data_IF_269618009496
#
_entry.id   IF_269618009496
#
_cell.length_a   1.000
_cell.length_b   1.000
_cell.length_c   1.000
_cell.angle_alpha   90.00
_cell.angle_beta   90.00
_cell.angle_gamma   90.00
#
_symmetry.space_group_name_H-M   'P 1'
#
loop_
_entity.id
_entity.type
_entity.pdbx_description
1 polymer ?
#
# COMPACT_ATOMS: atom_id res chain seq x y z
N UNK A 1 -10.74 41.14 -17.03
CA UNK A 1 -11.01 40.13 -15.87
C UNK A 1 -10.51 38.74 -15.66
N UNK A 2 -9.62 38.17 -15.16
CA UNK A 2 -9.35 36.87 -14.64
C UNK A 2 -9.13 36.58 -13.32
N UNK A 3 -9.26 35.51 -12.81
CA UNK A 3 -10.52 34.48 -12.86
C UNK A 3 -10.74 34.10 -11.33
N UNK A 4 -11.32 33.27 -10.92
CA UNK A 4 -11.03 32.81 -9.70
C UNK A 4 -11.31 30.95 -10.31
N UNK A 5 -10.95 29.95 -9.77
CA UNK A 5 -11.44 28.56 -9.00
C UNK A 5 -12.00 28.40 -8.03
N UNK A 6 -13.03 27.04 -7.94
CA UNK A 6 -13.00 26.32 -7.07
C UNK A 6 -13.65 24.79 -7.44
N UNK A 7 -12.58 24.01 -7.18
CA UNK A 7 -12.83 22.01 -6.96
C UNK A 7 -13.68 22.23 -5.56
N UNK A 8 -14.31 21.38 -5.48
CA UNK A 8 -14.98 21.19 -4.58
C UNK A 8 -14.78 19.28 -3.99
N UNK A 9 -13.66 18.70 -4.14
CA UNK A 9 -13.41 17.14 -3.41
C UNK A 9 -14.80 17.09 -2.56
N UNK A 10 -15.23 15.67 -2.49
CA UNK A 10 -15.90 15.41 -1.30
C UNK A 10 -15.28 14.24 -1.11
N UNK A 11 -14.64 15.02 0.39
CA UNK A 11 -13.83 14.03 1.24
C UNK A 11 -14.89 13.23 2.14
N UNK A 12 -14.59 12.13 2.22
CA UNK A 12 -15.73 11.14 3.47
C UNK A 12 -14.42 10.94 4.51
N UNK A 13 -14.61 12.10 5.34
CA UNK A 13 -14.11 11.76 6.68
C UNK A 13 -14.85 10.97 7.56
N UNK A 14 -14.19 10.27 7.75
CA UNK A 14 -14.59 9.27 9.12
C UNK A 14 -13.12 8.45 9.52
N UNK A 15 -12.63 8.76 10.56
CA UNK A 15 -11.66 8.38 11.42
C UNK A 15 -10.00 8.37 11.02
N UNK A 16 -9.43 9.96 10.84
CA UNK A 16 -8.06 9.90 10.98
C UNK A 16 -7.80 10.57 12.67
N UNK A 17 -8.36 9.84 13.55
CA UNK A 17 -7.99 9.98 14.88
C UNK A 17 -6.83 9.46 15.23
N UNK A 18 -6.02 8.35 14.72
CA UNK A 18 -4.96 7.11 15.20
C UNK A 18 -3.92 7.19 14.07
N UNK A 19 -4.18 7.71 12.82
CA UNK A 19 -2.95 8.02 12.09
C UNK A 19 -2.60 9.11 11.05
N UNK A 20 -1.38 10.04 11.27
CA UNK A 20 -1.17 11.19 11.21
C UNK A 20 -1.02 11.97 9.83
N UNK A 21 -0.72 10.48 9.09
CA UNK A 21 -0.29 10.70 7.55
C UNK A 21 -1.22 10.17 6.17
N UNK A 22 -2.19 10.88 5.44
CA UNK A 22 -2.68 10.72 4.31
C UNK A 22 -2.28 8.82 4.25
N UNK A 23 -3.49 8.46 3.68
CA UNK A 23 -3.49 6.78 3.69
C UNK A 23 -4.00 6.73 2.14
N UNK A 24 -3.78 6.54 1.31
CA UNK A 24 -3.75 6.08 -0.34
C UNK A 24 -4.19 4.48 -1.02
N UNK A 25 -5.22 4.38 -0.97
CA UNK A 25 -5.77 3.17 -1.15
C UNK A 25 -6.01 3.17 -2.69
N UNK A 26 -5.68 1.27 -2.86
CA UNK A 26 -6.10 1.12 -4.53
C UNK A 26 -7.36 0.76 -4.74
N UNK A 27 -7.45 0.55 -5.83
CA UNK A 27 -8.96 -0.47 -6.08
C UNK A 27 -8.92 -1.45 -5.43
N UNK A 28 -10.44 -1.89 -4.95
CA UNK A 28 -10.50 -3.72 -4.61
C UNK A 28 -10.48 -4.45 -6.12
N UNK A 29 -9.71 -5.49 -6.38
CA UNK A 29 -9.29 -6.25 -7.26
C UNK A 29 -10.10 -7.53 -6.96
N UNK A 30 -11.16 -8.22 -7.23
CA UNK A 30 -11.47 -9.53 -6.86
C UNK A 30 -11.58 -10.61 -8.07
N UNK A 31 -10.43 -11.81 -7.54
CA UNK A 31 -10.38 -13.34 -8.70
C UNK A 31 -10.42 -14.39 -8.22
N UNK A 32 -11.06 -15.17 -8.72
CA UNK A 32 -11.65 -16.81 -7.92
C UNK A 32 -12.01 -16.26 -6.94
N UNK A 33 -12.67 -15.20 -6.28
CA UNK A 33 -13.52 -15.29 -5.17
C UNK A 33 -12.62 -14.56 -3.96
N UNK A 34 -11.41 -14.46 -4.30
CA UNK A 34 -10.01 -13.65 -3.38
C UNK A 34 -10.13 -12.26 -4.00
N UNK A 35 -10.44 -11.10 -2.67
CA UNK A 35 -10.12 -10.18 -2.90
C UNK A 35 -8.93 -9.43 -2.26
N UNK A 36 -8.51 -8.24 -2.78
CA UNK A 36 -7.13 -7.66 -3.02
C UNK A 36 -7.60 -6.08 -2.42
N UNK A 37 -6.52 -5.70 -1.60
CA UNK A 37 -6.54 -3.95 -1.23
C UNK A 37 -5.28 -4.11 -0.73
N UNK A 38 -4.82 -2.54 -1.69
CA UNK A 38 -3.61 -1.77 -0.80
C UNK A 38 -4.39 -0.69 -0.14
N UNK A 39 -2.79 -0.74 0.81
CA UNK A 39 -2.80 0.66 1.51
C UNK A 39 -1.36 1.21 1.49
N UNK A 40 -1.08 2.14 0.95
CA UNK A 40 0.20 2.98 1.38
C UNK A 40 -0.21 4.46 2.04
N UNK A 41 0.51 4.67 2.40
CA UNK A 41 1.36 5.98 3.36
C UNK A 41 2.71 6.28 3.20
N UNK A 42 3.11 7.56 4.08
CA UNK A 42 4.17 7.97 4.45
C UNK A 42 4.26 7.39 5.60
N UNK A 43 5.79 6.78 5.24
CA UNK A 43 6.52 6.94 7.01
C UNK A 43 7.80 6.98 6.83
N UNK A 44 8.23 7.93 8.00
CA UNK A 44 9.87 8.25 7.95
C UNK A 44 10.62 7.51 9.49
N UNK A 45 9.65 7.03 10.17
CA UNK A 45 10.58 5.65 10.99
C UNK A 45 9.87 4.68 11.24
N UNK A 46 10.81 3.58 10.97
CA UNK A 46 10.33 2.01 11.28
C UNK A 46 9.02 2.27 12.23
N UNK A 47 9.95 3.07 14.03
CA UNK A 47 8.52 2.87 14.99
C UNK A 47 7.30 3.36 14.49
N UNK A 48 6.71 3.81 13.33
CA UNK A 48 5.55 4.34 12.79
C UNK A 48 4.79 3.10 12.53
N UNK A 49 5.59 1.83 11.94
CA UNK A 49 4.73 0.70 11.61
C UNK A 49 3.89 0.09 12.04
N UNK A 50 4.10 -0.33 13.31
CA UNK A 50 2.90 -0.98 14.25
C UNK A 50 2.05 0.00 14.07
N UNK A 51 2.15 1.48 14.64
CA UNK A 51 0.93 1.88 14.88
C UNK A 51 -0.11 1.93 13.42
N UNK A 52 0.97 1.79 12.46
CA UNK A 52 -0.12 1.88 11.32
C UNK A 52 -0.94 0.44 10.94
N UNK A 53 0.15 -0.31 11.32
CA UNK A 53 -0.74 -1.81 11.03
C UNK A 53 -2.10 -2.03 12.17
N UNK A 54 -1.50 -1.25 13.38
CA UNK A 54 -2.72 -1.30 14.35
C UNK A 54 -3.84 -0.21 13.80
N UNK A 55 -3.81 0.55 13.04
CA UNK A 55 -4.51 1.40 12.78
C UNK A 55 -5.76 0.66 11.22
N UNK A 56 -4.98 0.23 10.78
CA UNK A 56 -5.58 -0.53 9.59
C UNK A 56 -6.17 -1.49 10.01
N UNK A 57 -5.86 -2.17 10.99
CA UNK A 57 -6.59 -3.13 11.23
C UNK A 57 -7.12 -3.22 12.37
N UNK A 58 -7.64 -2.20 12.51
CA UNK A 58 -8.66 -1.31 13.32
C UNK A 58 -10.08 -1.13 12.20
N UNK A 59 -9.82 -0.96 11.47
CA UNK A 59 -10.74 -0.74 10.21
C UNK A 59 -11.78 -1.72 9.61
N UNK A 60 -12.70 -1.54 9.79
CA UNK A 60 -14.74 -2.13 10.11
C UNK A 60 -14.03 -2.76 8.01
N UNK A 61 -13.76 -2.18 7.17
CA UNK A 61 -13.76 -2.61 5.84
C UNK A 61 -12.46 -3.00 5.85
N UNK A 62 -11.27 -3.71 6.57
CA UNK A 62 -10.04 -4.69 7.13
C UNK A 62 -10.19 -5.54 7.50
N UNK A 63 -11.13 -5.96 8.57
CA UNK A 63 -11.77 -6.71 9.07
C UNK A 63 -11.81 -7.84 8.72
N UNK A 64 -11.51 -9.06 9.05
CA UNK A 64 -11.40 -10.12 8.51
C UNK A 64 -10.46 -10.57 7.14
N UNK A 65 -9.79 -9.49 6.94
CA UNK A 65 -8.50 -10.31 5.79
C UNK A 65 -7.86 -11.49 6.74
N UNK A 66 -7.69 -12.28 5.71
CA UNK A 66 -7.26 -13.71 5.87
C UNK A 66 -5.66 -13.61 5.64
N UNK A 67 -5.00 -13.03 5.17
CA UNK A 67 -3.49 -12.50 5.10
C UNK A 67 -3.38 -10.78 4.94
N UNK A 68 -2.03 -10.25 5.78
CA UNK A 68 -2.06 -9.22 5.97
C UNK A 68 -0.49 -8.80 5.25
N UNK A 69 -0.27 -8.51 4.14
CA UNK A 69 1.59 -8.48 4.09
C UNK A 69 1.90 -6.91 3.52
N UNK A 70 3.11 -6.75 3.98
CA UNK A 70 3.91 -5.49 3.85
C UNK A 70 5.08 -5.38 3.61
N UNK A 71 5.69 -4.48 3.52
CA UNK A 71 6.81 -4.21 2.92
C UNK A 71 6.73 -2.25 3.17
N UNK A 72 8.35 -2.21 3.81
CA UNK A 72 8.56 -0.82 3.69
C UNK A 72 9.96 -0.61 3.54
N UNK A 73 9.90 0.91 3.30
CA UNK A 73 11.69 1.45 2.52
C UNK A 73 11.17 2.92 3.31
N UNK A 74 12.63 3.40 4.09
CA UNK A 74 12.75 5.34 4.65
C UNK A 74 14.49 5.01 4.65
N UNK A 75 14.54 5.80 4.05
CA UNK A 75 15.47 6.55 3.67
C UNK A 75 16.51 7.47 4.78
N UNK A 76 15.95 7.18 6.10
CA UNK A 76 16.50 8.43 7.19
C UNK A 76 17.08 7.30 8.22
N UNK A 77 16.73 5.96 8.26
CA UNK A 77 16.83 5.19 9.47
C UNK A 77 17.89 4.20 9.17
N UNK A 78 18.39 3.77 10.20
CA UNK A 78 19.19 2.88 10.37
C UNK A 78 18.82 1.13 9.82
N UNK A 79 17.48 1.23 10.39
CA UNK A 79 16.50 0.37 9.61
C UNK A 79 15.68 0.84 8.40
N UNK A 80 16.95 0.72 7.40
CA UNK A 80 15.86 1.04 6.03
C UNK A 80 14.74 0.51 5.84
N UNK A 81 14.94 -0.80 5.71
CA UNK A 81 13.81 -1.09 4.91
C UNK A 81 13.40 -2.45 6.01
N UNK A 82 12.17 -3.13 5.58
CA UNK A 82 11.64 -3.96 6.04
C UNK A 82 10.53 -4.76 5.68
N UNK A 83 10.27 -6.20 5.87
CA UNK A 83 9.33 -6.51 5.23
C UNK A 83 8.08 -7.88 5.93
N UNK A 84 6.88 -8.17 6.30
CA UNK A 84 5.95 -9.12 6.49
C UNK A 84 5.30 -10.19 5.36
N UNK A 85 4.92 -11.18 4.77
CA UNK A 85 4.58 -12.02 4.46
C UNK A 85 3.15 -12.18 4.71
N UNK A 86 2.34 -11.98 6.59
CA UNK A 86 1.28 -11.59 6.82
C UNK A 86 0.52 -13.52 6.13
N UNK A 87 1.21 -14.49 6.46
CA UNK A 87 0.70 -15.98 6.31
C UNK A 87 0.59 -15.75 4.15
N UNK A 88 0.88 -15.28 3.89
CA UNK A 88 1.18 -15.47 2.32
C UNK A 88 2.94 -15.56 2.36
N UNK A 89 3.29 -16.61 2.21
CA UNK A 89 4.87 -17.29 2.12
C UNK A 89 5.18 -16.03 0.22
N UNK A 90 6.24 -15.88 1.37
CA UNK A 90 6.90 -14.83 -0.24
C UNK A 90 6.65 -13.63 -0.57
N UNK A 91 5.45 -12.94 -0.20
CA UNK A 91 4.82 -11.73 -0.47
C UNK A 91 5.54 -10.65 0.33
N UNK A 92 6.03 -11.03 1.40
CA UNK A 92 6.87 -9.85 1.74
C UNK A 92 8.04 -9.68 1.32
N UNK A 93 8.67 -10.24 0.93
CA UNK A 93 9.89 -10.41 -0.02
C UNK A 93 9.22 -9.63 -1.15
N UNK A 94 8.64 -10.19 -1.98
CA UNK A 94 7.75 -9.49 -3.25
C UNK A 94 7.66 -8.00 -3.40
N UNK A 95 6.60 -8.01 -2.53
CA UNK A 95 6.54 -6.09 -2.24
C UNK A 95 7.94 -5.31 -1.77
N UNK A 96 8.82 -6.02 -1.03
CA UNK A 96 10.14 -5.14 -0.56
C UNK A 96 10.63 -5.30 -2.16
N UNK A 97 11.07 -6.17 -3.22
CA UNK A 97 11.68 -5.93 -4.11
C UNK A 97 11.00 -5.02 -4.97
N UNK A 98 9.56 -5.09 -5.04
CA UNK A 98 8.49 -4.19 -5.70
C UNK A 98 9.03 -2.52 -5.21
N UNK A 99 8.98 -2.33 -3.85
CA UNK A 99 9.80 -0.96 -3.48
C UNK A 99 11.27 -0.82 -4.17
N UNK A 100 11.94 -1.66 -4.09
CA UNK A 100 13.32 -0.94 -4.68
C UNK A 100 13.26 -1.09 -6.30
N UNK A 101 12.45 -1.60 -7.04
CA UNK A 101 12.40 -1.64 -8.33
C UNK A 101 11.73 -0.66 -8.89
N UNK A 102 10.82 0.05 -7.97
CA UNK A 102 10.20 1.03 -8.36
C UNK A 102 10.67 3.16 -7.53
N UNK A 103 11.90 2.03 -7.13
CA UNK A 103 12.46 3.63 -6.16
C UNK A 103 11.74 4.23 -5.12
N UNK A 104 10.93 3.52 -3.83
CA UNK A 104 9.58 4.18 -3.68
C UNK A 104 10.53 4.24 -1.85
N UNK A 105 10.42 5.37 -1.57
CA UNK A 105 10.83 5.31 -0.34
C UNK A 105 10.59 6.51 0.53
N UNK A 106 10.81 6.43 1.60
CA UNK A 106 9.66 7.21 3.07
C UNK A 106 8.40 6.76 3.00
N UNK A 107 8.31 5.18 3.25
CA UNK A 107 6.77 4.89 2.40
C UNK A 107 6.65 3.03 3.32
N UNK A 108 5.32 2.85 3.38
CA UNK A 108 5.15 1.81 3.53
C UNK A 108 3.84 1.05 2.77
N UNK A 109 3.66 0.08 1.84
CA UNK A 109 3.06 -0.71 1.41
C UNK A 109 2.13 -1.84 1.72
N UNK A 110 1.00 -1.95 2.67
CA UNK A 110 0.44 -3.12 3.44
C UNK A 110 -0.57 -3.83 2.26
N UNK A 111 -0.86 -4.77 1.51
CA UNK A 111 -1.75 -5.43 0.88
C UNK A 111 -2.76 -6.26 1.92
N UNK A 112 -3.81 -6.48 1.74
CA UNK A 112 -4.92 -7.17 2.72
C UNK A 112 -5.31 -8.20 1.31
N UNK A 113 -5.54 -9.35 2.32
CA UNK A 113 -6.02 -10.12 1.38
C UNK A 113 -7.43 -11.07 1.84
N UNK A 114 -8.68 -11.26 1.08
CA UNK A 114 -9.76 -12.14 1.78
C UNK A 114 -9.48 -13.25 0.90
N UNK A 115 -8.98 -14.46 1.45
CA UNK A 115 -8.92 -15.93 0.71
C UNK A 115 -10.51 -16.31 0.23
N UNK A 116 -10.45 -16.74 -1.15
CA UNK A 116 -11.73 -17.28 -1.50
C UNK A 116 -12.03 -18.62 -1.15
N UNK A 117 -11.14 -19.45 -1.24
CA UNK A 117 -11.15 -21.18 -0.87
C UNK A 117 -10.69 -21.09 -2.12
N UNK A 118 -10.12 -20.46 -3.20
CA UNK A 118 -9.18 -21.51 -4.76
C UNK A 118 -7.72 -21.03 -4.23
N UNK A 119 -6.61 -21.64 -4.95
CA UNK A 119 -5.55 -21.05 -4.98
C UNK A 119 -5.37 -20.50 -6.29
N UNK A 120 -4.82 -19.77 -6.24
CA UNK A 120 -4.49 -18.54 -7.32
C UNK A 120 -3.20 -19.16 -7.96
N UNK A 121 -2.00 -19.36 -7.65
CA UNK A 121 -1.09 -20.03 -8.34
C UNK A 121 -0.33 -18.95 -8.28
N UNK A 122 0.39 -18.56 -9.70
CA UNK A 122 1.22 -16.91 -9.99
C UNK A 122 0.06 -16.02 -10.32
N UNK A 123 -1.11 -16.11 -10.24
CA UNK A 123 -1.80 -14.81 -10.47
C UNK A 123 -2.04 -14.55 -9.33
N UNK A 124 -1.94 -14.71 -7.83
CA UNK A 124 -1.62 -14.16 -6.99
C UNK A 124 -0.67 -12.50 -6.49
N UNK A 125 0.20 -13.28 -7.18
CA UNK A 125 1.53 -12.23 -7.06
C UNK A 125 1.41 -11.72 -8.26
N UNK A 126 0.73 -11.30 -9.62
CA UNK A 126 0.07 -9.80 -10.43
C UNK A 126 -0.80 -9.53 -9.64
N UNK A 127 -2.11 -9.91 -8.68
CA UNK A 127 -3.07 -9.47 -7.94
C UNK A 127 -2.19 -8.26 -6.95
N UNK A 128 -1.03 -8.66 -6.17
CA UNK A 128 -0.43 -8.38 -5.54
C UNK A 128 0.14 -7.17 -5.55
N UNK A 129 0.77 -7.40 -6.83
CA UNK A 129 1.73 -6.17 -7.43
C UNK A 129 0.65 -5.02 -7.92
N UNK A 130 -0.35 -5.43 -9.10
CA UNK A 130 -1.36 -4.45 -9.42
C UNK A 130 -1.96 -3.46 -8.10
N UNK A 131 -2.55 -3.83 -7.10
CA UNK A 131 -3.39 -3.31 -6.04
C UNK A 131 -1.79 -2.40 -5.12
N UNK A 132 -0.66 -2.96 -4.84
CA UNK A 132 0.15 -2.33 -4.41
C UNK A 132 1.06 -1.38 -4.94
N UNK A 133 0.87 -1.33 -6.11
CA UNK A 133 1.14 -0.20 -7.50
C UNK A 133 0.41 0.80 -7.50
N UNK A 134 -1.17 0.72 -7.31
CA UNK A 134 -1.95 1.54 -8.07
C UNK A 134 -2.00 2.01 -6.69
N UNK A 135 -1.75 1.72 -5.26
CA UNK A 135 -2.13 2.61 -3.83
C UNK A 135 -0.59 3.53 -3.86
N UNK A 136 0.65 2.96 -4.23
CA UNK A 136 1.88 4.16 -4.38
C UNK A 136 2.17 5.03 -5.33
N UNK A 137 1.34 5.29 -6.54
CA UNK A 137 0.73 5.29 -7.32
C UNK A 137 -0.29 6.83 -7.14
N UNK A 138 -1.47 6.10 -6.28
CA UNK A 138 -2.23 7.65 -6.08
C UNK A 138 -1.84 8.18 -4.49
N UNK A 139 -0.93 7.56 -3.88
CA UNK A 139 0.16 8.42 -3.10
C UNK A 139 1.50 9.40 -3.13
N UNK A 140 1.73 9.29 -4.53
CA UNK A 140 2.96 9.86 -5.50
C UNK A 140 4.10 9.26 -5.36
N UNK A 141 4.18 7.73 -4.53
CA UNK A 141 5.50 7.36 -4.19
C UNK A 141 6.49 6.87 -5.43
N UNK A 142 6.04 6.97 -6.65
CA UNK A 142 6.96 6.14 -7.63
C UNK A 142 7.57 7.22 -8.22
N UNK A 143 8.58 7.38 -8.46
CA UNK A 143 9.65 8.17 -8.90
C UNK A 143 9.14 7.58 -10.56
N UNK A 144 8.82 8.37 -11.69
CA UNK A 144 8.53 8.21 -12.80
C UNK A 144 10.28 7.92 -13.34
N UNK A 145 10.70 6.91 -14.22
CA UNK A 145 12.26 7.27 -14.64
C UNK A 145 12.16 8.12 -15.43
N UNK A 146 12.93 9.71 -15.73
CA UNK A 146 13.13 9.89 -16.42
C UNK A 146 13.68 9.30 -17.59
N UNK A 147 12.46 9.50 -18.78
CA UNK A 147 12.74 9.18 -19.98
C UNK A 147 13.84 10.34 -20.62
N UNK A 148 14.86 9.49 -21.16
CA UNK A 148 16.25 10.33 -21.55
C UNK A 148 16.02 10.56 -23.14
N UNK A 149 14.78 11.90 -23.32
CA UNK A 149 14.69 11.78 -24.78
C UNK A 149 15.84 11.97 -25.35
N UNK A 150 16.98 11.43 -25.77
CA UNK A 150 18.28 11.72 -26.90
C UNK A 150 17.86 12.51 -28.24
#
# INVERSE_FOLDING_TARGET
MLPNQARFASGDNEDTSRWPCPIYASERITIHKSTFLAHATEIRDAEMLPVFIDHLTSLPQLKRATHCMYAYRVSSSPLSQGQQDGGESGAGDHLARLLELSRCEDVVVVVSRWYGGVQLGSERWRRISEVAKDALNKGGFMRKREENTN
#
